data_IF_125051027293
#
_entry.id   IF_125051027293
#
_cell.length_a   1.000
_cell.length_b   1.000
_cell.length_c   1.000
_cell.angle_alpha   90.00
_cell.angle_beta   90.00
_cell.angle_gamma   90.00
#
_symmetry.space_group_name_H-M   'P 1'
#
loop_
_entity.id
_entity.type
_entity.pdbx_description
1 polymer ?
#
# COMPACT_ATOMS: atom_id res chain seq x y z
N UNK A 1 30.41 2.66 14.56
CA UNK A 1 29.69 2.53 14.21
C UNK A 1 29.30 3.09 12.30
N UNK A 2 30.26 2.44 11.49
CA UNK A 2 30.64 2.70 10.00
C UNK A 2 30.92 1.42 9.34
N UNK A 3 30.87 0.31 10.16
CA UNK A 3 30.99 -1.07 9.82
C UNK A 3 30.02 -2.11 9.74
N UNK A 4 28.50 -1.68 9.34
CA UNK A 4 27.07 -2.24 9.71
C UNK A 4 26.49 -1.95 7.84
N UNK A 5 27.34 -1.29 7.04
CA UNK A 5 27.04 -1.30 5.47
C UNK A 5 27.53 -2.09 4.73
N UNK A 6 28.12 -3.03 4.88
CA UNK A 6 29.00 -3.89 3.98
C UNK A 6 28.84 -4.79 3.20
N UNK A 7 27.69 -5.33 4.16
CA UNK A 7 27.17 -6.58 3.82
C UNK A 7 25.38 -7.05 3.32
N UNK A 8 25.29 -5.99 2.85
CA UNK A 8 23.71 -6.07 1.98
C UNK A 8 24.46 -5.71 0.53
N UNK A 9 24.89 -6.92 0.45
CA UNK A 9 24.89 -7.26 -1.11
C UNK A 9 23.82 -8.28 -1.62
N UNK A 10 22.34 -7.61 -1.50
CA UNK A 10 21.05 -8.83 -2.10
C UNK A 10 21.38 -8.55 -3.66
N UNK A 11 21.36 -10.06 -4.09
CA UNK A 11 20.91 -9.90 -5.14
C UNK A 11 20.18 -8.99 -6.24
N UNK A 12 20.29 -8.43 -7.09
CA UNK A 12 18.88 -7.45 -7.84
C UNK A 12 17.92 -8.13 -8.21
N UNK A 13 16.97 -7.97 -7.11
CA UNK A 13 15.44 -8.66 -7.74
C UNK A 13 15.18 -8.35 -9.07
N UNK A 14 15.00 -9.48 -9.88
CA UNK A 14 14.76 -9.82 -11.32
C UNK A 14 13.31 -9.73 -12.03
N UNK A 15 12.43 -8.31 -11.16
CA UNK A 15 11.09 -8.09 -11.00
C UNK A 15 11.19 -7.91 -12.55
N UNK A 16 10.60 -8.70 -13.74
CA UNK A 16 9.90 -8.84 -14.81
C UNK A 16 9.03 -7.43 -14.80
N UNK A 17 9.21 -6.04 -15.42
CA UNK A 17 8.41 -5.09 -15.68
C UNK A 17 7.58 -5.68 -16.16
N UNK A 18 6.28 -5.90 -15.22
CA UNK A 18 4.81 -5.85 -15.66
C UNK A 18 4.22 -4.97 -16.80
N UNK A 19 3.77 -5.27 -17.93
CA UNK A 19 3.12 -4.76 -18.48
C UNK A 19 1.35 -4.41 -18.12
N UNK A 20 1.58 -3.07 -17.66
CA UNK A 20 0.43 -2.85 -16.75
C UNK A 20 -0.56 -2.63 -17.75
N UNK A 21 -1.19 -2.43 -18.87
CA UNK A 21 -2.17 -2.82 -19.33
C UNK A 21 -2.67 -4.14 -19.68
N UNK A 22 -2.04 -4.96 -20.20
CA UNK A 22 -2.27 -6.41 -20.06
C UNK A 22 -2.90 -7.02 -18.76
N UNK A 23 -2.12 -6.98 -17.56
CA UNK A 23 -2.31 -6.88 -16.62
C UNK A 23 -3.78 -6.60 -15.60
N UNK A 24 -4.16 -5.07 -16.33
CA UNK A 24 -5.67 -4.71 -15.86
C UNK A 24 -6.96 -5.41 -16.62
N UNK A 25 -6.53 -6.12 -17.98
CA UNK A 25 -7.40 -6.37 -18.58
C UNK A 25 -7.37 -7.92 -18.25
N UNK A 26 -6.63 -8.59 -17.97
CA UNK A 26 -6.32 -9.94 -17.35
C UNK A 26 -7.21 -9.90 -16.05
N UNK A 27 -7.63 -9.11 -15.32
CA UNK A 27 -7.62 -9.15 -13.98
C UNK A 27 -9.13 -8.77 -14.11
N UNK A 28 -9.72 -8.16 -14.75
CA UNK A 28 -11.09 -7.89 -15.75
C UNK A 28 -11.69 -8.90 -15.97
N UNK A 29 -11.41 -9.71 -17.04
CA UNK A 29 -11.78 -10.03 -17.83
C UNK A 29 -11.99 -11.93 -17.55
N UNK A 30 -11.72 -12.28 -16.17
CA UNK A 30 -11.70 -13.83 -16.40
C UNK A 30 -12.26 -13.83 -14.68
N UNK A 31 -12.74 -12.46 -13.74
CA UNK A 31 -13.08 -13.01 -12.48
C UNK A 31 -14.78 -13.25 -13.13
N UNK A 32 -15.36 -14.23 -12.40
CA UNK A 32 -17.08 -14.49 -12.41
C UNK A 32 -17.34 -13.42 -11.44
N UNK A 33 -18.71 -12.88 -11.85
CA UNK A 33 -19.24 -11.67 -10.79
C UNK A 33 -19.37 -12.18 -9.75
N UNK A 34 -18.78 -12.18 -8.56
CA UNK A 34 -19.05 -12.23 -7.05
C UNK A 34 -17.87 -13.11 -6.64
N UNK A 35 -16.63 -13.07 -7.47
CA UNK A 35 -15.15 -13.47 -6.93
C UNK A 35 -14.31 -12.74 -6.69
N UNK A 36 -13.47 -12.40 -5.36
CA UNK A 36 -12.15 -11.64 -5.22
C UNK A 36 -11.46 -11.90 -6.24
N UNK A 37 -10.80 -11.32 -6.64
CA UNK A 37 -9.24 -11.61 -7.53
C UNK A 37 -8.19 -11.43 -6.82
N UNK A 38 -7.06 -12.67 -6.24
CA UNK A 38 -6.18 -12.25 -5.09
C UNK A 38 -4.73 -12.93 -5.59
N UNK A 39 -3.77 -12.05 -4.98
CA UNK A 39 -2.65 -12.41 -5.69
C UNK A 39 -2.11 -13.43 -4.55
N UNK A 40 -2.01 -12.71 -2.98
CA UNK A 40 -1.94 -13.61 -1.87
C UNK A 40 -2.53 -13.23 -1.02
N UNK A 41 -2.63 -14.05 0.31
CA UNK A 41 -3.37 -14.21 1.44
C UNK A 41 -2.07 -14.22 2.52
N UNK A 42 -1.45 -13.27 3.62
CA UNK A 42 -0.13 -13.77 4.04
C UNK A 42 -0.54 -12.95 5.34
N UNK A 43 0.63 -12.99 6.57
CA UNK A 43 0.70 -12.93 8.27
C UNK A 43 1.84 -12.58 8.60
N UNK A 44 2.26 -11.26 8.74
CA UNK A 44 3.21 -10.17 8.94
C UNK A 44 3.31 -9.32 9.56
N UNK A 45 4.15 -8.15 9.48
CA UNK A 45 3.95 -7.05 10.19
C UNK A 45 3.63 -5.41 9.17
N UNK A 46 2.72 -5.04 9.78
CA UNK A 46 2.97 -3.66 8.76
C UNK A 46 4.42 -3.11 8.95
N UNK A 47 4.97 -2.79 7.71
CA UNK A 47 5.88 -2.34 7.03
C UNK A 47 6.23 -0.61 7.31
N UNK A 48 4.96 -0.05 6.95
CA UNK A 48 4.92 1.28 6.78
C UNK A 48 3.97 2.21 7.46
N UNK A 49 4.16 3.72 7.27
CA UNK A 49 3.49 4.35 7.92
C UNK A 49 2.83 4.31 9.82
N UNK A 50 1.83 4.78 9.82
CA UNK A 50 1.69 4.69 10.91
C UNK A 50 1.11 3.40 12.15
N UNK A 51 1.35 2.71 11.19
CA UNK A 51 1.08 1.50 12.01
C UNK A 51 2.33 -0.01 11.52
N UNK A 52 3.22 0.90 11.59
CA UNK A 52 4.54 -0.20 11.34
C UNK A 52 4.95 -0.65 12.62
N UNK A 53 5.45 -1.90 12.57
CA UNK A 53 5.44 -3.52 13.59
C UNK A 53 4.34 -4.02 14.06
N UNK A 54 2.78 -3.25 13.15
CA UNK A 54 2.25 -4.38 14.59
C UNK A 54 1.55 -5.17 13.27
N UNK A 55 1.54 -6.12 13.91
CA UNK A 55 0.87 -7.51 13.43
C UNK A 55 -0.52 -7.14 12.71
N UNK A 56 -0.29 -7.88 11.28
CA UNK A 56 -1.25 -7.89 10.26
C UNK A 56 -1.14 -9.14 8.99
N UNK A 57 -2.91 -9.37 8.64
CA UNK A 57 -3.28 -9.78 8.03
C UNK A 57 -3.00 -8.90 6.48
N UNK A 58 -2.48 -9.52 5.42
CA UNK A 58 -2.26 -8.82 4.09
C UNK A 58 -3.61 -9.53 3.02
N UNK A 59 -4.26 -9.12 2.62
CA UNK A 59 -4.76 -9.58 1.50
C UNK A 59 -4.67 -8.25 0.31
N UNK A 60 -3.28 -9.36 -0.32
CA UNK A 60 -3.09 -8.84 -1.88
C UNK A 60 -4.12 -8.99 -2.89
N UNK A 61 -4.75 -7.59 -2.86
CA UNK A 61 -6.03 -7.76 -4.35
C UNK A 61 -5.29 -8.29 -5.92
N UNK A 62 -5.51 -8.42 -6.79
CA UNK A 62 -5.01 -8.33 -8.20
C UNK A 62 -5.61 -7.07 -8.89
N UNK A 63 -4.72 -6.50 -9.85
CA UNK A 63 -5.36 -5.69 -10.74
C UNK A 63 -5.05 -4.22 -10.15
N UNK A 64 -4.44 -3.13 -11.06
CA UNK A 64 -4.23 -1.99 -10.99
C UNK A 64 -4.95 -1.26 -11.95
N UNK A 65 -5.30 0.20 -11.64
CA UNK A 65 -5.69 1.20 -12.83
C UNK A 65 -4.90 2.40 -13.11
N UNK A 66 -2.98 2.16 -12.71
CA UNK A 66 -2.42 2.71 -12.91
C UNK A 66 -1.31 1.81 -13.45
N UNK A 67 -0.14 2.33 -13.88
CA UNK A 67 1.25 2.13 -14.19
C UNK A 67 2.47 2.38 -14.17
N UNK A 68 2.60 2.31 -13.01
CA UNK A 68 3.66 3.02 -11.95
C UNK A 68 5.00 2.81 -12.66
N UNK A 69 6.09 3.30 -13.21
CA UNK A 69 7.51 2.86 -13.40
C UNK A 69 8.33 2.39 -12.25
N UNK A 70 7.84 2.23 -10.80
CA UNK A 70 9.17 2.23 -9.44
C UNK A 70 8.01 1.03 -9.48
N UNK A 71 7.18 0.41 -9.71
CA UNK A 71 5.99 -0.72 -9.08
C UNK A 71 6.78 -1.95 -8.66
N UNK A 72 7.02 -1.83 -7.75
CA UNK A 72 7.74 -3.60 -7.16
C UNK A 72 6.35 -4.39 -6.76
N UNK A 73 4.97 -4.53 -7.17
CA UNK A 73 4.04 -5.99 -7.24
C UNK A 73 3.87 -6.20 -8.48
N UNK A 74 3.85 -7.55 -8.13
CA UNK A 74 3.07 -8.26 -9.29
C UNK A 74 1.64 -8.67 -8.71
N UNK A 75 0.75 -8.05 -9.35
CA UNK A 75 -0.88 -7.70 -9.20
C UNK A 75 -1.67 -8.51 -10.37
N UNK A 76 -0.87 -9.68 -11.04
CA UNK A 76 -1.45 -10.89 -11.34
C UNK A 76 -2.27 -11.88 -10.28
N UNK A 77 -3.24 -11.66 -11.27
CA UNK A 77 -4.15 -13.02 -10.58
C UNK A 77 -3.92 -14.20 -9.91
N UNK A 78 -3.51 -14.91 -9.15
CA UNK A 78 -3.12 -16.15 -8.25
C UNK A 78 -4.61 -17.07 -8.19
N UNK A 79 -4.98 -16.70 -7.37
CA UNK A 79 -6.43 -17.60 -7.29
C UNK A 79 -8.16 -16.29 -6.90
N UNK A 80 -9.25 -17.07 -6.94
CA UNK A 80 -10.32 -16.29 -6.28
C UNK A 80 -10.88 -16.27 -5.46
N UNK A 81 -11.33 -16.27 -4.96
CA UNK A 81 -12.57 -15.91 -3.79
C UNK A 81 -13.47 -15.65 -3.73
N UNK A 82 -14.54 -16.39 -2.98
CA UNK A 82 -15.80 -15.82 -2.40
C UNK A 82 -15.58 -15.00 -1.35
N UNK A 83 -16.42 -13.62 -0.61
CA UNK A 83 -16.59 -13.29 0.40
C UNK A 83 -15.91 -14.03 1.22
N UNK A 84 -16.79 -14.96 1.95
CA UNK A 84 -16.81 -15.76 3.15
C UNK A 84 -15.66 -17.03 2.95
N UNK A 85 -15.11 -17.46 2.15
CA UNK A 85 -13.70 -18.38 1.93
C UNK A 85 -12.63 -17.27 2.14
N UNK A 86 -12.15 -15.96 1.65
CA UNK A 86 -11.21 -15.12 1.97
C UNK A 86 -11.44 -14.88 3.44
N UNK A 87 -12.52 -14.20 4.17
CA UNK A 87 -12.54 -13.66 5.31
C UNK A 87 -12.44 -15.30 6.21
N UNK A 88 -13.13 -16.43 5.65
CA UNK A 88 -12.41 -17.67 6.61
C UNK A 88 -10.43 -18.31 6.06
N UNK A 89 -10.30 -17.52 5.10
CA UNK A 89 -8.50 -17.62 5.24
C UNK A 89 -7.81 -16.48 5.49
N UNK A 90 -8.62 -15.48 5.35
CA UNK A 90 -7.44 -14.97 7.16
C UNK A 90 -7.84 -15.11 8.29
N UNK A 91 -8.82 -15.73 8.72
CA UNK A 91 -9.24 -15.85 10.27
C UNK A 91 -7.96 -17.95 10.39
N UNK A 92 -8.10 -17.96 9.13
CA UNK A 92 -7.05 -19.49 9.44
C UNK A 92 -5.60 -18.84 9.60
N UNK A 93 -4.81 -18.13 8.78
CA UNK A 93 -3.83 -17.24 8.55
C UNK A 93 -3.22 -16.51 10.23
N UNK A 94 -4.43 -15.94 10.25
CA UNK A 94 -3.87 -15.03 11.44
C UNK A 94 -4.28 -14.75 13.05
N UNK A 95 -4.77 -15.91 12.86
CA UNK A 95 -4.59 -16.54 14.45
C UNK A 95 -5.40 -15.44 15.21
N UNK A 96 -4.52 -15.05 16.50
CA UNK A 96 -4.72 -14.06 17.13
C UNK A 96 -5.01 -12.19 17.10
N UNK A 97 -4.32 -12.14 15.39
CA UNK A 97 -4.37 -10.84 14.87
C UNK A 97 -5.92 -10.50 14.66
N UNK A 98 -6.02 -8.87 15.28
CA UNK A 98 -7.25 -8.47 14.73
C UNK A 98 -7.10 -7.06 13.72
N UNK A 99 -6.00 -7.72 12.80
CA UNK A 99 -5.58 -6.31 11.73
C UNK A 99 -5.61 -6.74 10.27
N UNK A 100 -6.60 -6.44 9.75
CA UNK A 100 -6.45 -6.95 8.33
C UNK A 100 -6.07 -5.81 7.41
N UNK A 101 -4.84 -5.49 6.13
CA UNK A 101 -4.85 -5.08 5.05
C UNK A 101 -4.77 -5.13 3.75
N UNK A 102 -6.55 -4.60 3.30
CA UNK A 102 -6.51 -4.20 2.15
C UNK A 102 -5.62 -3.72 0.98
N UNK A 103 -4.37 -4.81 0.60
CA UNK A 103 -3.74 -3.93 -0.51
C UNK A 103 -3.35 -4.33 -1.68
N UNK A 104 -2.46 -4.45 -2.86
CA UNK A 104 -2.60 -4.89 -4.19
C UNK A 104 -2.17 -4.18 -4.54
N UNK A 105 -2.62 -4.23 -6.55
CA UNK A 105 -2.49 -3.30 -6.89
C UNK A 105 -3.43 -1.87 -6.92
N UNK A 106 -4.57 -2.05 -6.71
CA UNK A 106 -5.46 -0.84 -6.34
C UNK A 106 -6.46 -1.33 -5.71
N UNK A 107 -6.89 -1.69 -4.32
CA UNK A 107 -8.12 -2.29 -4.32
C UNK A 107 -9.39 -1.92 -4.11
N UNK A 108 -9.34 -0.40 -4.26
CA UNK A 108 -10.86 0.15 -4.79
C UNK A 108 -11.18 0.06 -6.39
N UNK A 109 -10.64 -0.76 -7.50
CA UNK A 109 -10.83 -1.07 -8.33
C UNK A 109 -12.55 -2.46 -8.16
N UNK A 110 -12.31 -3.27 -6.92
CA UNK A 110 -13.12 -3.89 -6.68
C UNK A 110 -14.35 -3.53 -5.66
N UNK A 111 -15.30 -4.11 -5.44
CA UNK A 111 -16.46 -3.97 -4.40
C UNK A 111 -15.65 -4.84 -3.97
N UNK A 112 -15.58 -4.41 -2.21
CA UNK A 112 -14.57 -5.12 -1.38
C UNK A 112 -15.79 -4.72 -0.01
N UNK A 113 -17.57 -4.30 0.01
CA UNK A 113 -18.26 -3.81 0.82
C UNK A 113 -18.25 -5.11 1.69
N UNK A 114 -18.96 -6.08 0.94
CA UNK A 114 -19.16 -7.73 1.46
C UNK A 114 -17.96 -8.26 2.68
N UNK A 115 -16.67 -7.80 2.07
CA UNK A 115 -15.50 -8.17 3.10
C UNK A 115 -15.46 -7.42 4.07
N UNK A 116 -15.30 -6.28 3.83
CA UNK A 116 -15.41 -5.44 5.26
C UNK A 116 -16.35 -5.95 6.15
N UNK A 117 -17.53 -6.17 5.56
CA UNK A 117 -18.48 -6.48 6.69
C UNK A 117 -18.62 -7.69 7.08
N UNK A 118 -18.22 -8.85 6.33
CA UNK A 118 -17.80 -10.17 6.52
C UNK A 118 -16.20 -9.75 7.58
N UNK A 119 -15.42 -9.53 7.62
CA UNK A 119 -13.86 -9.06 8.44
C UNK A 119 -14.35 -8.61 9.70
N UNK A 120 -15.52 -7.40 9.78
CA UNK A 120 -15.69 -6.52 10.93
C UNK A 120 -16.50 -7.87 12.00
N UNK A 121 -17.69 -8.13 11.33
CA UNK A 121 -18.35 -9.47 12.10
C UNK A 121 -17.92 -10.25 12.64
N UNK A 122 -16.33 -11.06 12.57
CA UNK A 122 -15.57 -11.73 12.98
C UNK A 122 -14.17 -10.62 14.00
N UNK A 123 -15.00 -9.24 14.43
CA UNK A 123 -14.09 -8.71 15.12
C UNK A 123 -12.18 -8.22 14.63
N UNK A 124 -12.44 -8.21 13.38
CA UNK A 124 -11.19 -7.37 12.71
C UNK A 124 -11.11 -5.79 12.70
N UNK A 125 -10.21 -5.12 12.71
CA UNK A 125 -10.54 -4.09 12.10
C UNK A 125 -9.66 -4.23 10.70
N UNK A 126 -9.56 -3.05 10.03
CA UNK A 126 -9.54 -3.12 8.53
C UNK A 126 -9.20 -2.19 7.98
N UNK A 127 -7.82 -2.70 7.78
CA UNK A 127 -6.97 -0.77 6.78
C UNK A 127 -6.92 -0.99 5.34
N UNK A 128 -6.90 -0.16 4.52
CA UNK A 128 -7.11 0.35 3.19
C UNK A 128 -5.77 0.77 2.53
N UNK A 129 -5.08 0.33 1.93
CA UNK A 129 -3.68 1.03 1.28
C UNK A 129 -4.29 1.17 -0.40
N UNK A 130 -4.40 2.54 -0.43
CA UNK A 130 -4.83 3.10 -2.07
C UNK A 130 -3.67 4.12 -2.40
N UNK A 131 -4.08 3.78 -3.58
CA UNK A 131 -3.47 5.33 -4.83
C UNK A 131 -4.66 6.15 -4.80
N UNK A 132 -5.39 6.52 -3.75
CA UNK A 132 -6.00 7.66 -3.56
C UNK A 132 -6.92 7.97 -4.94
N UNK A 133 -7.09 7.17 -5.87
CA UNK A 133 -8.26 7.81 -7.30
C UNK A 133 -8.97 7.30 -7.25
N UNK A 134 -9.94 6.85 -6.64
CA UNK A 134 -11.19 5.95 -6.36
C UNK A 134 -12.04 5.91 -5.24
N UNK A 135 -13.03 7.17 -4.53
CA UNK A 135 -13.32 6.92 -3.10
C UNK A 135 -14.19 5.47 -3.18
N UNK A 136 -14.39 4.89 -1.36
CA UNK A 136 -15.29 4.01 -0.90
C UNK A 136 -15.71 4.14 0.15
N UNK A 137 -16.39 4.95 -0.05
CA UNK A 137 -17.10 5.84 2.27
C UNK A 137 -17.89 5.19 2.13
N UNK A 138 -18.44 3.88 1.93
CA UNK A 138 -19.56 2.46 2.06
C UNK A 138 -18.88 1.58 3.21
N UNK A 139 -17.08 1.49 2.93
CA UNK A 139 -16.66 0.42 3.56
C UNK A 139 -16.48 0.59 4.76
N UNK A 140 -16.59 0.99 5.22
CA UNK A 140 -16.46 1.24 7.25
C UNK A 140 -15.00 1.07 7.43
N UNK A 141 -13.73 1.80 6.85
CA UNK A 141 -12.44 1.08 7.01
C UNK A 141 -12.02 1.85 8.51
N UNK A 142 -11.52 1.08 9.09
CA UNK A 142 -10.86 1.41 10.79
C UNK A 142 -9.37 2.43 10.59
N UNK A 143 -8.82 1.91 9.25
CA UNK A 143 -7.71 3.12 8.56
C UNK A 143 -6.83 3.51 6.80
N UNK A 144 -6.97 3.84 6.68
CA UNK A 144 -6.75 4.54 5.05
C UNK A 144 -5.54 4.99 5.33
N UNK A 145 -4.59 4.26 4.49
CA UNK A 145 -3.32 4.76 4.03
C UNK A 145 -3.46 5.05 2.49
N UNK A 146 -3.46 6.45 2.15
CA UNK A 146 -3.45 6.57 0.98
C UNK A 146 -1.80 7.06 0.25
N UNK A 147 -1.56 6.39 -0.30
CA UNK A 147 -0.58 6.58 -1.73
C UNK A 147 -0.33 7.42 -3.28
N UNK A 148 -0.15 8.63 -3.18
CA UNK A 148 -0.39 9.21 -4.23
C UNK A 148 0.77 8.85 -5.33
N UNK A 149 0.17 8.40 -6.40
CA UNK A 149 1.65 8.32 -7.58
C UNK A 149 1.47 9.14 -8.79
N UNK A 150 1.46 10.42 -8.51
CA UNK A 150 1.50 11.73 -9.48
C UNK A 150 3.14 11.48 -9.54
N UNK A 151 3.57 11.92 -11.04
CA UNK A 151 2.62 12.18 -12.05
C UNK A 151 2.10 10.96 -12.87
N UNK A 152 2.38 9.64 -13.13
CA UNK A 152 2.01 8.33 -13.19
C UNK A 152 0.59 8.33 -13.12
N UNK A 153 -0.52 9.46 -13.54
CA UNK A 153 -1.54 9.47 -13.63
C UNK A 153 -2.65 9.24 -12.62
N UNK A 154 -2.94 9.19 -11.49
CA UNK A 154 -3.81 9.31 -10.79
C UNK A 154 -3.77 10.61 -10.16
N UNK A 155 -4.96 11.03 -10.29
CA UNK A 155 -5.28 12.41 -9.78
C UNK A 155 -5.62 12.09 -8.27
N UNK A 156 -5.02 12.84 -7.11
CA UNK A 156 -6.08 12.47 -5.83
C UNK A 156 -7.50 12.79 -5.30
N UNK A 157 -8.09 11.91 -5.45
CA UNK A 157 -9.47 12.13 -5.11
C UNK A 157 -9.82 13.00 -3.91
N UNK A 158 -10.69 14.10 -4.05
CA UNK A 158 -10.84 15.15 -3.00
C UNK A 158 -11.33 14.44 -1.27
N UNK A 159 -12.32 13.41 -1.71
CA UNK A 159 -12.18 12.74 -0.47
C UNK A 159 -11.62 12.25 0.86
N UNK A 160 -10.35 11.73 -0.10
CA UNK A 160 -9.19 11.18 0.56
C UNK A 160 -8.36 12.45 1.31
N UNK A 161 -8.58 13.60 1.09
CA UNK A 161 -8.11 14.46 1.84
C UNK A 161 -8.91 14.73 2.74
N UNK A 162 -10.23 14.60 3.48
CA UNK A 162 -10.90 14.41 4.72
C UNK A 162 -10.52 13.29 5.29
N UNK A 163 -10.57 12.22 4.48
CA UNK A 163 -11.18 10.95 5.07
C UNK A 163 -9.68 10.00 5.14
N UNK A 164 -8.45 10.13 4.75
CA UNK A 164 -7.42 9.60 4.88
C UNK A 164 -7.06 9.79 6.39
N UNK A 165 -6.20 8.71 6.92
CA UNK A 165 -5.51 8.63 8.27
C UNK A 165 -4.25 9.00 7.71
N UNK A 166 -3.74 8.84 7.19
CA UNK A 166 -2.54 9.30 6.68
C UNK A 166 -2.06 9.45 5.18
N UNK A 167 -1.20 10.13 4.79
CA UNK A 167 -0.62 9.89 3.13
C UNK A 167 0.93 9.93 3.41
N UNK A 168 1.13 8.68 2.23
CA UNK A 168 2.75 8.17 2.12
C UNK A 168 3.11 8.46 0.49
N UNK A 169 4.18 9.34 0.40
CA UNK A 169 4.71 9.83 -0.80
C UNK A 169 5.76 8.99 -0.73
N UNK A 170 5.93 8.09 -2.06
CA UNK A 170 7.04 7.32 -2.44
C UNK A 170 7.89 8.68 -3.36
N UNK A 171 9.25 8.84 -2.74
CA UNK A 171 10.20 9.83 -3.05
C UNK A 171 11.33 9.58 -3.95
N UNK A 172 11.39 10.21 -5.22
CA UNK A 172 12.69 9.38 -6.09
C UNK A 172 13.89 10.91 -6.43
N UNK A 173 13.14 12.05 -6.26
CA UNK A 173 13.55 13.17 -6.64
C UNK A 173 12.85 14.62 -5.99
N UNK A 174 13.50 15.82 -6.18
CA UNK A 174 13.18 17.03 -5.18
C UNK A 174 11.80 17.66 -5.46
N UNK A 175 11.18 16.84 -7.14
CA UNK A 175 10.04 17.05 -7.68
C UNK A 175 8.65 16.16 -6.34
N UNK A 176 9.15 14.95 -6.23
CA UNK A 176 8.13 14.18 -5.88
C UNK A 176 8.31 14.57 -4.03
N UNK A 177 9.08 14.98 -3.40
CA UNK A 177 9.26 16.19 -2.31
C UNK A 177 8.33 17.34 -2.20
N UNK A 178 8.63 18.10 -3.19
CA UNK A 178 7.57 19.03 -3.48
C UNK A 178 6.29 18.66 -3.24
N UNK A 179 5.98 17.59 -4.36
CA UNK A 179 4.58 17.61 -4.08
C UNK A 179 4.19 16.79 -3.00
N UNK A 180 4.82 16.07 -2.16
CA UNK A 180 4.24 15.55 -0.70
C UNK A 180 4.50 16.86 0.37
N UNK A 181 5.02 18.09 -0.25
CA UNK A 181 4.97 19.37 0.87
C UNK A 181 3.60 20.20 0.77
N UNK A 182 3.24 20.28 -0.76
CA UNK A 182 2.05 20.67 -1.09
C UNK A 182 1.46 19.93 -0.79
N UNK A 183 1.11 18.17 -0.60
CA UNK A 183 -0.11 17.78 -0.53
C UNK A 183 -0.25 18.14 1.00
N UNK A 184 0.47 17.83 2.19
CA UNK A 184 0.99 17.77 3.59
C UNK A 184 -0.29 19.61 3.82
N UNK A 185 0.31 20.64 2.81
CA UNK A 185 -0.22 22.10 3.47
C UNK A 185 -1.81 21.94 2.64
N UNK A 186 -1.91 21.43 1.60
CA UNK A 186 -3.45 21.42 1.59
C UNK A 186 -4.48 20.85 2.08
N UNK A 187 -3.75 19.34 2.34
CA UNK A 187 -4.98 18.32 3.59
C UNK A 187 -4.66 18.70 4.58
N UNK A 188 -3.43 18.75 5.36
CA UNK A 188 -3.20 18.84 6.86
C UNK A 188 -3.12 17.17 7.63
N UNK A 189 -2.99 16.27 6.80
CA UNK A 189 -3.18 15.25 7.63
C UNK A 189 -1.34 14.63 7.75
N UNK A 190 -1.41 13.59 8.55
CA UNK A 190 -0.18 12.72 8.99
C UNK A 190 0.48 12.43 7.62
N UNK A 191 1.93 13.04 6.98
CA UNK A 191 2.56 12.81 6.07
C UNK A 191 3.44 12.03 6.09
N UNK A 192 3.82 11.21 5.66
CA UNK A 192 4.93 9.84 5.50
C UNK A 192 5.69 10.46 4.11
N UNK A 193 7.03 10.83 4.19
CA UNK A 193 7.88 10.62 2.96
C UNK A 193 8.79 9.16 3.00
N UNK A 194 8.68 8.61 1.73
CA UNK A 194 8.89 6.82 1.90
C UNK A 194 10.05 7.11 0.56
N UNK A 195 11.29 6.94 1.12
CA UNK A 195 12.60 6.58 -0.19
C UNK A 195 11.81 5.83 -0.97
N UNK A 196 11.97 5.80 -2.38
CA UNK A 196 12.02 5.13 -3.29
C UNK A 196 13.10 3.74 -3.28
N UNK A 197 12.52 2.41 -2.79
CA UNK A 197 13.91 1.37 -2.82
C UNK A 197 14.52 1.10 -3.75
N UNK A 198 14.61 1.52 -5.00
CA UNK A 198 15.67 1.48 -5.70
C UNK A 198 16.53 2.47 -6.35
N UNK A 199 16.50 3.67 -5.40
CA UNK A 199 17.11 4.88 -5.39
C UNK A 199 17.88 4.75 -3.64
N UNK A 200 18.94 4.73 -3.81
CA UNK A 200 19.71 4.87 -2.42
C UNK A 200 19.63 6.87 -2.02
N UNK A 201 20.31 7.59 -2.73
CA UNK A 201 20.14 8.96 -2.72
C UNK A 201 19.23 9.55 -1.89
N UNK A 202 17.52 9.25 -2.62
CA UNK A 202 16.72 9.36 -2.29
C UNK A 202 16.47 9.16 -0.79
N UNK A 203 16.99 8.33 -0.03
CA UNK A 203 16.99 8.29 1.70
C UNK A 203 17.04 9.39 2.71
N UNK A 204 18.35 9.80 2.04
CA UNK A 204 19.40 11.48 2.50
C UNK A 204 18.40 12.31 1.89
N UNK A 205 17.75 12.18 1.07
CA UNK A 205 16.79 13.49 0.45
C UNK A 205 15.37 13.39 1.72
N UNK A 206 14.85 12.04 1.58
CA UNK A 206 13.75 12.10 2.70
C UNK A 206 14.06 12.21 4.08
N UNK A 207 15.20 11.72 4.28
CA UNK A 207 15.62 12.20 6.56
C UNK A 207 15.87 13.82 6.28
N UNK A 208 16.63 14.32 5.45
CA UNK A 208 16.78 16.20 5.22
C UNK A 208 15.59 16.53 5.03
N UNK A 209 14.56 16.23 4.27
CA UNK A 209 12.70 16.65 4.23
C UNK A 209 12.60 16.52 5.49
N UNK A 210 12.75 15.92 6.50
CA UNK A 210 12.18 15.02 7.87
C UNK A 210 12.98 16.33 8.58
N UNK A 211 13.94 16.68 8.62
CA UNK A 211 14.36 17.59 9.59
C UNK A 211 13.93 18.84 9.02
N UNK A 212 13.99 19.58 7.87
CA UNK A 212 13.41 20.37 7.71
C UNK A 212 12.45 21.16 7.73
N UNK A 213 11.31 19.91 7.76
CA UNK A 213 9.94 20.38 8.09
C UNK A 213 9.53 18.98 9.54
N UNK A 214 10.16 19.10 10.62
CA UNK A 214 9.52 18.29 11.46
C UNK A 214 8.19 18.28 12.28
N UNK A 215 7.25 19.72 11.71
CA UNK A 215 5.92 19.61 11.92
C UNK A 215 5.19 18.55 10.86
N UNK A 216 5.14 18.73 9.62
CA UNK A 216 5.00 18.60 8.62
C UNK A 216 5.17 17.37 7.98
N UNK A 217 6.48 16.67 7.88
CA UNK A 217 6.88 15.16 7.92
C UNK A 217 6.86 14.22 8.44
N UNK A 218 7.21 13.18 8.44
CA UNK A 218 7.69 11.98 9.04
C UNK A 218 7.95 10.93 8.20
N UNK A 219 9.67 10.03 8.20
CA UNK A 219 10.18 9.60 7.51
C UNK A 219 8.90 7.81 7.59
N UNK A 220 9.50 7.39 6.81
CA UNK A 220 8.51 5.53 6.67
C UNK A 220 9.75 5.02 5.16
N UNK A 221 10.02 4.33 6.17
CA UNK A 221 10.78 3.23 5.82
C UNK A 221 9.85 1.59 5.44
N UNK A 222 10.45 0.74 4.52
CA UNK A 222 9.90 -0.15 4.05
C UNK A 222 10.31 -1.11 4.73
N UNK A 223 10.28 -1.20 6.15
CA UNK A 223 10.44 -2.05 7.66
C UNK A 223 10.79 -3.53 7.24
N UNK A 224 9.65 -3.73 6.46
CA UNK A 224 9.59 -5.22 5.79
C UNK A 224 10.91 -5.87 5.11
N UNK A 225 10.92 -4.97 4.15
CA UNK A 225 12.06 -5.02 3.32
C UNK A 225 13.79 -5.13 4.38
N UNK A 226 13.93 -4.27 4.94
CA UNK A 226 15.19 -4.30 6.04
C UNK A 226 15.29 -5.84 6.80
N UNK A 227 13.77 -5.86 7.56
CA UNK A 227 13.83 -7.56 7.95
C UNK A 227 13.75 -8.97 7.83
N UNK A 228 13.83 -8.29 6.01
CA UNK A 228 13.83 -9.81 5.39
C UNK A 228 12.30 -10.31 5.37
N UNK A 229 11.40 -9.70 6.02
CA UNK A 229 9.80 -10.39 6.03
C UNK A 229 9.19 -9.89 4.89
N UNK A 230 7.74 -11.19 4.80
CA UNK A 230 7.07 -10.51 3.75
C UNK A 230 6.13 -9.31 4.21
#
# INVERSE_FOLDING_TARGET
MLKMMETISGKPYAGATPDPAGATREAMGVVRAGLLPVVEVFYSLQGEGLRTGQATVFVRLAGCNLACEFCDTDFRVKQTYTVEALASEVARIGGECRWVCLTGGEPTIHDLQGLCDALHARGYSVQMETNGTRPRPAWGLDHVTVSPKQPQGGRLHPWYEVHADEFKYVVDDDADLARALDGVRAHGRTTFVQPNALNPQAVALCIGAVQDHPALLRLSLQTHKLLQIR
#
